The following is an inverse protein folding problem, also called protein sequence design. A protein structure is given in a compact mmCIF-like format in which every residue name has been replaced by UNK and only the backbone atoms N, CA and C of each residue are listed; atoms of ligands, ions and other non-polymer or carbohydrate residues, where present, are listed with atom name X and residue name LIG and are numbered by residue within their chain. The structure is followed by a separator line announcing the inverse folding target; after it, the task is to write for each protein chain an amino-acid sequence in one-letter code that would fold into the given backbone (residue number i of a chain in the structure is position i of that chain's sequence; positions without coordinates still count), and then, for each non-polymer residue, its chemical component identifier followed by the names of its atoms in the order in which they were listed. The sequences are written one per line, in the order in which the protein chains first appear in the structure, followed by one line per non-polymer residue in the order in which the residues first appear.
data_IF_337346627528
#
_entry.id   IF_337346627528
#
_cell.length_a   1.000
_cell.length_b   1.000
_cell.length_c   1.000
_cell.angle_alpha   90.00
_cell.angle_beta   90.00
_cell.angle_gamma   90.00
#
_symmetry.space_group_name_H-M   'P 1'
#
loop_
_entity.id
_entity.type
_entity.pdbx_description
1 polymer ?
#
# COMPACT_ATOMS: atom_id res chain seq x y z
N UNK A 1 53.77 46.71 -31.63
CA UNK A 1 52.46 45.81 -32.33
C UNK A 1 51.53 45.16 -31.42
N UNK A 2 50.09 45.81 -31.44
CA UNK A 2 49.27 46.33 -30.83
C UNK A 2 48.14 44.98 -30.76
N UNK A 3 48.53 44.06 -29.57
CA UNK A 3 47.37 43.04 -29.19
C UNK A 3 46.09 43.13 -29.08
N UNK A 4 44.93 42.93 -30.03
CA UNK A 4 43.83 43.24 -29.78
C UNK A 4 42.95 42.22 -28.80
N UNK A 5 42.38 42.30 -28.05
CA UNK A 5 41.93 41.72 -27.24
C UNK A 5 40.62 41.41 -27.32
N UNK A 6 40.42 40.34 -27.57
CA UNK A 6 38.57 40.06 -27.80
C UNK A 6 38.00 39.55 -26.35
N UNK A 7 36.83 39.70 -26.52
CA UNK A 7 36.14 39.83 -24.94
C UNK A 7 35.40 38.86 -25.50
N UNK A 8 35.48 37.36 -24.74
CA UNK A 8 34.81 37.07 -25.16
C UNK A 8 33.28 36.64 -24.45
N UNK A 9 32.12 37.22 -24.58
CA UNK A 9 30.87 37.56 -24.51
C UNK A 9 30.29 35.95 -24.17
N UNK A 10 30.47 35.62 -22.69
CA UNK A 10 30.35 33.99 -22.52
C UNK A 10 28.36 34.60 -22.27
N UNK A 11 27.75 34.15 -23.32
CA UNK A 11 25.86 34.18 -22.76
C UNK A 11 25.49 33.29 -21.83
N UNK A 12 25.19 33.92 -20.42
CA UNK A 12 24.83 32.57 -19.65
C UNK A 12 23.34 31.96 -20.38
N UNK A 13 23.53 30.67 -21.05
CA UNK A 13 22.29 30.17 -21.31
C UNK A 13 21.36 29.88 -19.71
N UNK A 14 20.22 29.97 -19.84
CA UNK A 14 19.73 29.79 -18.29
C UNK A 14 19.54 28.17 -18.59
N UNK A 15 20.14 27.19 -17.43
CA UNK A 15 19.73 26.02 -17.60
C UNK A 15 18.04 25.82 -17.27
N UNK A 16 17.21 25.19 -17.59
CA UNK A 16 16.19 24.16 -17.46
C UNK A 16 16.17 23.40 -16.14
N UNK A 17 15.25 24.32 -14.93
CA UNK A 17 15.25 23.40 -13.74
C UNK A 17 14.29 22.16 -14.26
N UNK A 18 15.32 21.13 -14.14
CA UNK A 18 15.07 19.96 -14.16
C UNK A 18 14.45 19.44 -13.32
N UNK A 19 12.98 19.19 -13.16
CA UNK A 19 11.87 18.78 -11.74
C UNK A 19 12.20 17.55 -11.86
N UNK A 20 12.26 17.51 -10.55
CA UNK A 20 12.67 16.06 -9.79
C UNK A 20 11.39 15.31 -9.90
N UNK A 21 11.80 13.82 -10.17
CA UNK A 21 10.46 13.13 -10.15
C UNK A 21 10.20 13.11 -9.20
N UNK A 22 8.25 12.78 -8.80
CA UNK A 22 7.58 12.87 -7.64
C UNK A 22 8.11 11.36 -7.09
N UNK A 23 8.25 11.95 -5.49
CA UNK A 23 8.77 10.93 -4.37
C UNK A 23 7.83 9.61 -4.07
N UNK A 24 8.05 8.47 -4.46
CA UNK A 24 7.12 7.21 -3.98
C UNK A 24 6.53 7.54 -2.46
N UNK A 25 5.04 7.45 -2.29
CA UNK A 25 4.99 7.41 -1.40
C UNK A 25 5.02 6.40 -0.12
N UNK A 26 5.31 7.38 1.00
CA UNK A 26 5.49 6.74 2.33
C UNK A 26 4.97 5.23 2.53
N UNK A 27 5.61 4.40 2.32
CA UNK A 27 4.81 3.18 3.24
C UNK A 27 3.55 3.06 4.32
N UNK A 28 2.98 2.39 4.06
CA UNK A 28 1.58 2.47 5.32
C UNK A 28 2.24 1.56 6.63
N UNK A 29 1.55 1.78 7.16
CA UNK A 29 2.07 0.94 8.73
C UNK A 29 1.68 -0.17 8.68
N UNK A 30 0.30 -0.81 7.74
CA UNK A 30 0.06 -2.44 7.43
C UNK A 30 0.82 -2.82 6.53
N UNK A 31 1.88 -2.10 5.54
CA UNK A 31 2.72 -2.40 4.34
C UNK A 31 3.94 -2.69 5.38
N UNK A 32 4.80 -2.05 6.13
CA UNK A 32 5.68 -2.28 6.75
C UNK A 32 5.38 -3.28 7.88
N UNK A 33 4.56 -3.32 8.58
CA UNK A 33 4.18 -4.81 9.79
C UNK A 33 4.26 -6.15 8.83
N UNK A 34 3.74 -6.12 7.55
CA UNK A 34 3.39 -6.90 6.61
C UNK A 34 4.84 -7.83 6.16
N UNK A 35 5.70 -6.57 5.38
CA UNK A 35 6.42 -6.86 4.68
C UNK A 35 7.66 -7.26 5.95
N UNK A 36 7.50 -7.28 7.25
CA UNK A 36 8.61 -7.45 7.73
C UNK A 36 8.55 -8.92 8.66
N UNK A 37 6.74 -9.12 9.25
CA UNK A 37 6.82 -10.13 9.64
C UNK A 37 6.19 -11.30 9.06
N UNK A 38 4.90 -11.02 8.13
CA UNK A 38 4.15 -11.86 7.26
C UNK A 38 4.73 -12.72 6.50
N UNK A 39 5.60 -12.10 5.44
CA UNK A 39 6.40 -12.88 4.70
C UNK A 39 7.70 -13.37 5.14
N UNK A 40 7.96 -13.60 6.12
CA UNK A 40 9.26 -14.41 7.09
C UNK A 40 8.70 -16.03 6.94
N UNK A 41 7.36 -15.84 6.86
CA UNK A 41 6.92 -17.63 7.05
C UNK A 41 5.77 -18.12 5.78
N UNK A 42 5.44 -16.70 5.27
CA UNK A 42 4.38 -16.87 4.04
C UNK A 42 4.97 -15.96 2.83
N UNK A 43 4.80 -16.56 1.79
CA UNK A 43 4.76 -16.32 0.38
C UNK A 43 3.82 -15.58 -0.16
N UNK A 44 3.83 -14.84 -0.97
CA UNK A 44 2.32 -14.54 -1.54
C UNK A 44 0.93 -15.58 -2.17
N UNK A 45 1.93 -16.73 -2.78
CA UNK A 45 0.85 -17.76 -3.02
C UNK A 45 -0.06 -18.10 -2.14
N UNK A 46 0.20 -17.81 -0.53
CA UNK A 46 -0.91 -18.24 0.43
C UNK A 46 -2.16 -17.49 0.10
N UNK A 47 -2.45 -16.22 -0.38
CA UNK A 47 -2.96 -15.21 -0.33
C UNK A 47 -4.13 -15.96 -1.73
N UNK A 48 -3.58 -16.35 -3.14
CA UNK A 48 -4.35 -17.07 -4.01
C UNK A 48 -4.62 -18.23 -4.69
N UNK A 49 -4.41 -19.08 -3.48
CA UNK A 49 -4.84 -20.57 -3.64
C UNK A 49 -5.93 -20.94 -3.21
N UNK A 50 -6.27 -21.80 -3.99
CA UNK A 50 -7.62 -22.50 -3.70
C UNK A 50 -7.85 -22.80 -2.41
N UNK A 51 -7.00 -22.40 -1.64
CA UNK A 51 -7.55 -22.97 0.06
C UNK A 51 -7.25 -21.77 0.75
N UNK A 52 -7.57 -20.21 0.35
CA UNK A 52 -7.19 -18.99 0.81
C UNK A 52 -8.83 -19.31 2.19
N UNK A 53 -8.21 -19.05 3.31
CA UNK A 53 -9.40 -19.26 4.26
C UNK A 53 -10.04 -17.60 4.38
N UNK A 54 -9.70 -16.73 3.71
CA UNK A 54 -10.58 -15.46 3.72
C UNK A 54 -11.28 -15.74 3.59
N UNK A 55 -12.77 -15.07 3.93
CA UNK A 55 -13.68 -14.66 2.32
C UNK A 55 -14.92 -13.96 2.30
N UNK A 56 -14.27 -12.99 3.59
CA UNK A 56 -14.72 -11.49 3.78
C UNK A 56 -13.60 -10.65 5.00
N UNK A 57 -13.74 -9.42 4.69
CA UNK A 57 -13.17 -8.91 5.75
C UNK A 57 -13.07 -9.15 6.86
N UNK A 58 -14.12 -9.75 7.82
CA UNK A 58 -14.40 -10.39 9.65
C UNK A 58 -13.22 -11.43 9.41
N UNK A 59 -13.09 -12.27 8.34
CA UNK A 59 -12.04 -13.10 8.21
C UNK A 59 -10.82 -13.19 7.97
N UNK A 60 -10.46 -11.85 7.15
CA UNK A 60 -9.03 -11.38 7.00
C UNK A 60 -8.85 -10.87 7.97
N UNK A 61 -9.59 -10.16 8.97
CA UNK A 61 -8.82 -9.62 9.86
C UNK A 61 -8.62 -10.54 10.81
N UNK A 62 -9.67 -11.89 11.14
CA UNK A 62 -8.95 -12.79 11.90
C UNK A 62 -8.47 -13.66 11.83
N UNK A 63 -7.48 -14.14 10.14
CA UNK A 63 -6.46 -14.71 9.91
C UNK A 63 -5.28 -13.91 10.30
N UNK A 64 -5.38 -12.61 9.70
CA UNK A 64 -4.03 -11.64 10.48
C UNK A 64 -3.71 -12.22 12.36
N UNK A 65 -5.10 -11.43 13.28
CA UNK A 65 -4.86 -11.68 14.41
C UNK A 65 -4.33 -13.02 14.59
N UNK A 66 -4.73 -14.17 14.37
CA UNK A 66 -4.31 -15.64 14.23
C UNK A 66 -2.97 -15.26 14.26
N UNK A 67 -2.47 -15.01 12.70
CA UNK A 67 -0.63 -15.43 12.47
C UNK A 67 0.24 -14.27 13.35
N UNK A 68 -0.45 -12.84 13.66
CA UNK A 68 0.49 -12.67 14.13
C UNK A 68 0.84 -13.56 15.85
N UNK A 69 -0.25 -13.96 16.46
CA UNK A 69 -0.43 -14.55 17.39
C UNK A 69 0.50 -15.55 17.23
N UNK A 70 0.56 -16.60 16.24
CA UNK A 70 1.54 -17.61 16.38
C UNK A 70 3.12 -17.26 16.12
N UNK A 71 3.29 -15.84 15.36
CA UNK A 71 4.72 -15.62 14.79
C UNK A 71 4.82 -14.81 16.84
N UNK A 72 3.81 -14.23 17.65
CA UNK A 72 4.36 -13.74 19.22
C UNK A 72 4.48 -12.17 18.94
N UNK A 73 4.31 -11.42 18.47
CA UNK A 73 3.99 -10.59 17.65
C UNK A 73 3.54 -9.46 18.40
N UNK A 74 2.66 -9.38 19.34
CA UNK A 74 2.13 -8.98 20.43
C UNK A 74 1.01 -7.73 19.39
N UNK A 75 0.91 -7.53 18.38
CA UNK A 75 0.33 -6.71 17.89
C UNK A 75 -1.00 -6.16 18.29
N UNK A 76 -0.87 -4.80 18.22
CA UNK A 76 -2.54 -4.39 18.76
C UNK A 76 -3.63 -4.60 18.21
N UNK A 77 -4.86 -4.08 18.34
CA UNK A 77 -5.97 -3.96 17.30
C UNK A 77 -5.65 -3.31 16.15
N UNK A 78 -5.09 -2.16 16.61
CA UNK A 78 -5.03 -1.01 14.99
C UNK A 78 -3.55 -1.49 14.35
N UNK A 79 -2.77 -2.03 15.00
CA UNK A 79 -2.05 -3.38 14.12
C UNK A 79 -2.47 -3.93 13.24
N UNK A 80 -3.46 -4.71 13.56
CA UNK A 80 -3.95 -6.00 13.09
C UNK A 80 -4.90 -5.07 11.76
N UNK A 81 -5.55 -3.93 12.43
CA UNK A 81 -6.44 -2.92 11.34
C UNK A 81 -5.59 -2.69 10.02
N UNK A 82 -4.60 -1.86 10.66
CA UNK A 82 -3.80 -1.66 9.62
C UNK A 82 -3.12 -2.72 8.97
N UNK A 83 -2.39 -3.67 9.28
CA UNK A 83 -2.34 -4.88 8.16
C UNK A 83 -3.49 -5.40 7.33
N UNK A 84 -4.41 -5.52 7.91
CA UNK A 84 -5.95 -5.93 7.14
C UNK A 84 -6.35 -5.25 5.79
N UNK A 85 -6.09 -3.57 6.30
CA UNK A 85 -6.34 -2.75 5.38
C UNK A 85 -5.22 -3.20 4.24
N UNK A 86 -3.90 -3.45 4.43
CA UNK A 86 -2.97 -3.44 3.38
C UNK A 86 -3.27 -4.94 2.84
N UNK A 87 -3.39 -5.89 3.34
CA UNK A 87 -3.85 -6.96 2.53
C UNK A 87 -5.14 -6.94 1.86
N UNK A 88 -6.10 -5.95 2.49
CA UNK A 88 -7.49 -6.03 1.42
C UNK A 88 -6.86 -4.87 0.48
N UNK A 89 -6.43 -4.03 0.26
CA UNK A 89 -5.99 -2.96 -0.64
C UNK A 89 -5.20 -4.05 -1.51
N UNK A 90 -4.68 -4.78 -1.37
CA UNK A 90 -3.23 -5.32 -2.54
C UNK A 90 -4.09 -6.25 -3.00
N UNK A 91 -4.47 -6.88 -2.25
CA UNK A 91 -5.13 -8.24 -2.86
C UNK A 91 -6.58 -9.22 -2.90
N UNK A 92 -7.34 -8.66 -1.18
CA UNK A 92 -8.69 -9.25 -1.31
C UNK A 92 -10.18 -8.43 -1.66
N UNK A 93 -9.64 -7.24 -1.69
CA UNK A 93 -10.71 -6.35 -2.15
C UNK A 93 -12.20 -6.65 -1.75
N UNK A 94 -12.06 -6.98 0.01
CA UNK A 94 -13.53 -7.20 0.49
C UNK A 94 -14.04 -5.95 1.02
N UNK A 95 -15.50 -5.81 0.65
CA UNK A 95 -16.03 -4.74 1.52
C UNK A 95 -15.73 -4.55 3.46
N UNK A 96 -14.87 -3.44 3.64
CA UNK A 96 -14.95 -3.28 4.94
C UNK A 96 -16.47 -3.83 5.95
N UNK A 97 -16.23 -4.06 7.21
CA UNK A 97 -17.44 -4.40 7.74
C UNK A 97 -17.44 -3.40 8.53
N UNK A 98 -18.52 -2.10 7.80
CA UNK A 98 -19.11 -1.01 7.63
C UNK A 98 -19.89 -0.66 6.81
N UNK A 99 -19.74 -1.25 5.68
CA UNK A 99 -20.28 -1.17 4.76
C UNK A 99 -21.83 -2.24 4.03
N UNK A 100 -22.18 -2.82 5.18
CA UNK A 100 -23.27 -3.63 5.15
C UNK A 100 -24.35 -2.59 4.69
N UNK A 101 -24.69 -1.36 4.90
CA UNK A 101 -25.56 -0.73 4.29
C UNK A 101 -25.20 0.01 3.11
N UNK A 102 -23.83 0.37 3.03
CA UNK A 102 -23.64 0.44 1.62
C UNK A 102 -23.90 -0.35 0.27
N UNK A 103 -23.57 -1.90 1.10
CA UNK A 103 -23.74 -3.13 0.10
C UNK A 103 -25.30 -3.29 0.26
N UNK A 104 -26.06 -3.24 0.86
CA UNK A 104 -27.71 -3.42 1.11
C UNK A 104 -28.29 -2.13 -0.32
N UNK A 105 -27.91 -0.99 -0.07
CA UNK A 105 -28.53 0.23 -0.82
C UNK A 105 -27.86 0.37 -1.89
N UNK A 106 -26.70 -0.20 -2.49
CA UNK A 106 -26.37 -0.68 -3.81
C UNK A 106 -26.95 -1.91 -4.60
N UNK A 107 -27.69 -2.93 -3.51
CA UNK A 107 -28.50 -3.98 -4.19
C UNK A 107 -30.05 -3.42 -3.97
N UNK A 108 -30.37 -2.63 -3.09
CA UNK A 108 -31.85 -2.67 -3.80
C UNK A 108 -32.25 -1.27 -4.86
N UNK A 109 -31.06 -0.59 -4.85
CA UNK A 109 -31.27 0.77 -6.34
C UNK A 109 -30.90 -0.48 -7.66
N UNK A 110 -30.43 -1.34 -7.93
CA UNK A 110 -30.41 -2.12 -9.36
C UNK A 110 -31.98 -2.93 -9.37
N UNK A 111 -32.77 -2.42 -8.74
CA UNK A 111 -33.76 -3.16 -8.96
C UNK A 111 -35.29 -1.82 -9.03
N UNK A 112 -35.15 -1.50 -9.82
CA UNK A 112 -36.41 -0.98 -10.88
C UNK A 112 -36.29 -0.39 -11.89
#
# INVERSE_FOLDING_TARGET
MKRRFAALLVALLPLPALAAPPEPPSPTRGELLYTTHCIACHTTQMHWRDQRLATDWAGLQAQVRRWQGVAKLGWTDDDILEVTRHLNDRIYRFAPSGDKVTSMLRASSIGH
#
